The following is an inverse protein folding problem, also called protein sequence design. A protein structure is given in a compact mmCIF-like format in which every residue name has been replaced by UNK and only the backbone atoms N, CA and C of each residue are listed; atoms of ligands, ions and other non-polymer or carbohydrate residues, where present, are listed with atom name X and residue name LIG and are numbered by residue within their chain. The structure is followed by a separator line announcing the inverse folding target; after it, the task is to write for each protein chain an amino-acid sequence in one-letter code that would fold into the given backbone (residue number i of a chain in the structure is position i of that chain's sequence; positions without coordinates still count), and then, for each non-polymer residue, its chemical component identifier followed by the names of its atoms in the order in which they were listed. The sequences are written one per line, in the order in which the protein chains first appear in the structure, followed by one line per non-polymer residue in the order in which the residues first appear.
data_IF_936830026207
#
_entry.id   IF_936830026207
#
_cell.length_a   1.000
_cell.length_b   1.000
_cell.length_c   1.000
_cell.angle_alpha   90.00
_cell.angle_beta   90.00
_cell.angle_gamma   90.00
#
_symmetry.space_group_name_H-M   'P 1'
#
loop_
_entity.id
_entity.type
_entity.pdbx_description
1 polymer ?
#
# COMPACT_ATOMS: atom_id res chain seq x y z
N UNK A 1 -16.34 -5.43 -15.67
CA UNK A 1 -16.74 -4.82 -14.23
C UNK A 1 -15.89 -3.57 -13.42
N UNK A 2 -16.73 -2.72 -13.05
CA UNK A 2 -15.84 -1.64 -12.09
C UNK A 2 -16.23 -1.98 -10.90
N UNK A 3 -14.40 -2.43 -10.08
CA UNK A 3 -14.51 -2.73 -8.73
C UNK A 3 -14.08 -1.72 -7.83
N UNK A 4 -14.46 -0.70 -6.68
CA UNK A 4 -13.75 0.44 -5.75
C UNK A 4 -13.05 -0.72 -4.93
N UNK A 5 -11.53 -0.51 -4.77
CA UNK A 5 -11.03 -0.93 -4.24
C UNK A 5 -10.00 0.26 -2.98
N UNK A 6 -9.70 -0.12 -1.82
CA UNK A 6 -8.95 0.77 -1.01
C UNK A 6 -9.07 0.10 0.77
N UNK A 7 -8.72 0.76 1.47
CA UNK A 7 -8.28 0.16 2.80
C UNK A 7 -7.89 1.79 3.47
N UNK A 8 -8.64 1.91 5.06
CA UNK A 8 -8.07 2.48 6.05
C UNK A 8 -7.55 1.86 7.41
N UNK A 9 -5.97 1.52 7.24
CA UNK A 9 -5.54 0.73 7.86
C UNK A 9 -4.79 1.65 9.27
N UNK A 10 -4.74 1.46 10.53
CA UNK A 10 -4.07 2.09 11.20
C UNK A 10 -3.71 1.02 12.50
N UNK A 11 -2.31 1.38 12.90
CA UNK A 11 -1.61 0.14 13.45
C UNK A 11 -0.96 1.45 14.59
N UNK A 12 -0.90 0.53 15.95
CA UNK A 12 -0.64 1.06 17.42
C UNK A 12 0.95 0.57 16.96
N UNK A 13 1.73 2.01 17.23
CA UNK A 13 3.30 1.59 17.64
C UNK A 13 3.59 1.87 18.68
N UNK A 14 4.36 0.47 19.35
CA UNK A 14 5.06 0.61 20.87
C UNK A 14 6.24 0.94 21.51
N UNK A 15 7.25 0.25 20.24
CA UNK A 15 8.27 0.21 19.67
C UNK A 15 9.12 0.73 18.59
N UNK A 16 10.48 1.74 18.13
CA UNK A 16 10.60 1.82 16.86
C UNK A 16 10.63 0.40 15.73
N UNK A 17 10.32 0.46 14.96
CA UNK A 17 10.19 -1.20 14.27
C UNK A 17 10.20 -0.47 12.69
N UNK A 18 10.83 -1.33 11.59
CA UNK A 18 10.47 -1.67 10.55
C UNK A 18 8.89 -1.57 10.20
N UNK A 19 7.54 -1.98 9.00
CA UNK A 19 6.71 -1.91 8.57
C UNK A 19 6.86 -2.33 7.18
N UNK A 20 6.64 -3.29 6.83
CA UNK A 20 6.96 -3.84 5.45
C UNK A 20 5.25 -4.13 5.25
N UNK A 21 4.95 -3.40 3.80
CA UNK A 21 3.79 -3.56 3.38
C UNK A 21 3.79 -3.89 1.84
N UNK A 22 2.36 -4.60 1.37
CA UNK A 22 2.06 -5.22 -0.19
C UNK A 22 0.72 -4.87 -0.19
N UNK A 23 0.70 -3.32 -0.33
CA UNK A 23 -0.86 -2.70 -0.44
C UNK A 23 -0.84 -2.21 -1.81
N UNK A 24 0.05 -2.34 -2.52
CA UNK A 24 -0.06 -1.95 -4.23
C UNK A 24 -0.53 -3.16 -5.16
N UNK A 25 -1.55 -2.97 -5.80
CA UNK A 25 -1.87 -3.36 -6.57
C UNK A 25 -0.77 -4.24 -7.27
N UNK A 26 -0.89 -5.53 -7.46
CA UNK A 26 0.20 -6.09 -8.31
C UNK A 26 0.53 -5.98 -9.48
N UNK A 27 1.76 -5.54 -9.76
CA UNK A 27 2.54 -4.79 -11.09
C UNK A 27 1.46 -5.15 -12.15
N UNK A 28 1.49 -6.73 -12.42
CA UNK A 28 0.58 -7.94 -13.53
C UNK A 28 -0.61 -7.21 -13.75
N UNK A 29 -0.80 -6.60 -12.90
CA UNK A 29 -2.59 -5.92 -13.29
C UNK A 29 -2.86 -4.37 -12.86
N UNK A 30 -1.83 -3.53 -12.84
CA UNK A 30 -1.48 -2.62 -12.31
C UNK A 30 -2.11 -1.68 -13.73
N UNK A 31 -2.26 -2.05 -14.72
CA UNK A 31 -2.60 -1.99 -16.49
C UNK A 31 -3.93 -1.58 -16.28
N UNK A 32 -5.33 -2.41 -14.94
CA UNK A 32 -6.22 -2.70 -14.74
C UNK A 32 -6.91 -1.23 -14.00
N UNK A 33 -5.80 -0.24 -13.44
CA UNK A 33 -6.59 0.80 -12.87
C UNK A 33 -7.06 1.84 -13.69
N UNK A 34 -7.75 2.22 -13.24
CA UNK A 34 -8.30 3.39 -13.88
C UNK A 34 -7.61 4.94 -13.90
N UNK A 35 -6.90 4.92 -12.68
CA UNK A 35 -6.10 5.69 -12.11
C UNK A 35 -4.63 5.07 -11.56
N UNK A 36 -3.31 5.59 -11.08
CA UNK A 36 -2.31 5.45 -10.46
C UNK A 36 -2.73 5.36 -9.01
N UNK A 37 -2.36 3.99 -8.54
CA UNK A 37 -2.94 4.02 -7.05
C UNK A 37 -2.21 4.68 -6.53
N UNK A 38 -2.63 5.46 -5.04
CA UNK A 38 -1.52 6.19 -4.46
C UNK A 38 -1.83 5.26 -3.11
N UNK A 39 -0.52 5.33 -2.30
CA UNK A 39 -0.83 4.22 -0.89
C UNK A 39 -0.20 5.42 -0.19
N UNK A 40 -1.27 6.68 0.94
CA UNK A 40 -0.89 7.33 1.81
C UNK A 40 -0.33 6.51 2.73
N UNK A 41 0.79 7.62 3.72
CA UNK A 41 1.31 7.03 4.68
C UNK A 41 1.26 8.13 5.69
N UNK A 42 0.54 7.79 7.06
CA UNK A 42 0.27 8.62 7.86
C UNK A 42 1.29 8.42 9.56
N UNK A 43 2.08 9.72 9.42
CA UNK A 43 2.16 11.01 9.58
C UNK A 43 3.00 11.55 8.14
N UNK A 44 3.34 11.02 7.10
CA UNK A 44 3.99 11.49 5.94
C UNK A 44 5.11 10.71 6.19
N UNK A 45 5.53 10.05 6.64
CA UNK A 45 6.79 8.92 6.97
C UNK A 45 7.48 8.44 5.67
N UNK A 46 8.57 8.46 5.60
CA UNK A 46 9.60 8.09 3.82
C UNK A 46 9.22 6.88 4.24
N UNK A 47 9.05 6.35 2.91
CA UNK A 47 8.75 5.09 2.17
C UNK A 47 9.57 4.73 1.10
N UNK A 48 10.21 3.72 1.59
CA UNK A 48 11.08 2.96 0.65
C UNK A 48 10.38 1.96 0.13
N UNK A 49 10.35 1.70 -1.76
CA UNK A 49 9.53 0.87 -2.37
C UNK A 49 10.80 -0.29 -3.50
N UNK A 50 10.33 -1.65 -2.90
CA UNK A 50 11.32 -2.49 -3.41
C UNK A 50 10.10 -3.57 -4.54
N UNK A 51 11.19 -4.44 -5.19
CA UNK A 51 10.30 -5.62 -5.80
C UNK A 51 10.58 -6.69 -5.13
N UNK A 52 9.92 -7.96 -4.74
CA UNK A 52 10.12 -9.16 -4.17
C UNK A 52 10.25 -10.17 -5.30
N UNK A 53 10.92 -11.21 -4.64
CA UNK A 53 10.80 -12.47 -5.60
C UNK A 53 9.61 -12.84 -6.56
N UNK A 54 8.57 -12.40 -6.16
CA UNK A 54 7.10 -12.70 -6.65
C UNK A 54 6.47 -11.73 -7.71
N UNK A 55 7.53 -10.77 -7.13
CA UNK A 55 6.82 -9.78 -8.29
C UNK A 55 6.63 -8.41 -7.68
N UNK A 56 5.52 -8.71 -6.35
CA UNK A 56 5.48 -7.85 -5.27
C UNK A 56 5.81 -6.34 -5.33
N UNK A 57 5.04 -5.13 -5.48
CA UNK A 57 5.75 -3.71 -5.37
C UNK A 57 5.73 -4.10 -3.62
N UNK A 58 6.46 -4.11 -2.66
CA UNK A 58 6.78 -3.71 -1.64
C UNK A 58 6.56 -2.26 -0.96
N UNK A 59 6.45 -2.43 0.10
CA UNK A 59 6.86 -1.12 0.01
C UNK A 59 7.33 -1.03 2.03
N UNK A 60 7.75 -0.26 2.13
CA UNK A 60 8.88 -0.08 3.57
C UNK A 60 8.83 1.14 4.29
N UNK A 61 8.59 1.36 5.47
CA UNK A 61 8.04 2.68 6.32
C UNK A 61 8.73 2.45 7.73
N UNK A 62 9.94 3.07 7.89
CA UNK A 62 10.32 2.94 9.26
C UNK A 62 10.20 3.50 10.42
N UNK A 63 9.25 3.44 11.30
CA UNK A 63 8.21 4.18 12.58
C UNK A 63 9.57 4.80 13.58
N UNK A 64 9.73 5.37 13.78
CA UNK A 64 10.83 5.76 14.59
C UNK A 64 10.17 6.04 15.74
N UNK A 65 11.10 6.65 16.94
CA UNK A 65 10.91 6.73 18.28
C UNK A 65 9.90 7.76 18.70
N UNK A 66 9.12 7.45 19.00
CA UNK A 66 7.69 8.41 19.46
C UNK A 66 6.50 8.38 18.78
N UNK A 67 6.86 7.57 17.70
CA UNK A 67 5.60 7.39 16.88
C UNK A 67 4.72 6.27 17.45
N UNK A 68 3.74 6.75 17.90
CA UNK A 68 2.04 6.33 18.43
C UNK A 68 1.47 5.16 17.67
N UNK A 69 1.33 5.65 15.81
CA UNK A 69 0.78 5.22 14.94
C UNK A 69 1.10 5.74 14.10
N UNK A 70 0.95 4.68 13.06
CA UNK A 70 0.98 4.79 11.52
C UNK A 70 -0.17 4.24 10.55
N UNK A 71 -0.56 5.43 9.94
CA UNK A 71 -1.68 4.84 9.27
C UNK A 71 -1.57 4.89 7.32
N UNK A 72 -2.29 4.06 6.61
CA UNK A 72 -2.07 3.89 5.33
C UNK A 72 -3.52 3.96 4.26
N UNK A 73 -3.49 4.82 3.63
CA UNK A 73 -5.11 4.99 3.08
C UNK A 73 -4.64 4.85 1.61
N UNK A 74 -5.89 4.11 0.85
CA UNK A 74 -5.78 4.11 -0.34
C UNK A 74 -6.99 3.97 -0.69
N UNK A 75 -7.34 4.47 -2.11
CA UNK A 75 -8.96 4.31 -2.61
C UNK A 75 -7.83 4.34 -4.49
N UNK A 76 -8.51 3.32 -4.89
CA UNK A 76 -8.84 3.12 -6.15
C UNK A 76 -9.63 2.75 -7.23
N UNK A 77 -9.80 1.94 -8.37
CA UNK A 77 -10.87 1.81 -8.98
C UNK A 77 -9.95 0.57 -10.30
N UNK A 78 -10.11 -0.69 -10.49
CA UNK A 78 -9.90 -1.91 -11.11
C UNK A 78 -10.69 -2.06 -12.11
N UNK A 79 -10.48 -2.07 -13.22
CA UNK A 79 -11.55 -2.68 -14.63
C UNK A 79 -11.10 -4.04 -14.49
N UNK A 80 -12.34 -4.74 -14.12
CA UNK A 80 -12.13 -6.24 -14.48
C UNK A 80 -13.06 -6.67 -15.10
N UNK A 81 -12.21 -7.27 -16.48
CA UNK A 81 -13.22 -8.26 -17.68
C UNK A 81 -13.81 -9.22 -17.57
N UNK A 82 -13.84 -9.83 -16.32
CA UNK A 82 -14.50 -11.27 -15.62
C UNK A 82 -14.08 -12.19 -16.29
N UNK A 83 -13.55 -12.21 -17.62
CA UNK A 83 -13.03 -13.36 -18.24
C UNK A 83 -11.88 -14.12 -17.39
N UNK A 84 -11.69 -15.89 -17.61
CA UNK A 84 -10.52 -16.14 -16.79
C UNK A 84 -9.39 -15.96 -17.42
#
# INVERSE_FOLDING_TARGET
MYIKIGFDIALAIATPMALIHLLHVHPSRRGDLLAPQFVEVLPGLAVEEYFDAFGNLCSRVNAPLGATQVGFRSEAIVRDSGLP
#
